data_IF_461046664941
#
_entry.id   IF_461046664941
#
_cell.length_a   1.000
_cell.length_b   1.000
_cell.length_c   1.000
_cell.angle_alpha   90.00
_cell.angle_beta   90.00
_cell.angle_gamma   90.00
#
_symmetry.space_group_name_H-M   'P 1'
#
loop_
_entity.id
_entity.type
_entity.pdbx_description
1 polymer ?
#
# COMPACT_ATOMS: atom_id res chain seq x y z
N UNK A 1 -22.48 40.64 20.62
CA UNK A 1 -21.29 39.77 20.70
C UNK A 1 -22.16 38.85 21.34
N UNK A 2 -22.33 37.46 20.77
CA UNK A 2 -23.34 35.94 21.14
C UNK A 2 -22.82 34.99 20.90
N UNK A 3 -21.74 34.29 21.90
CA UNK A 3 -21.36 33.16 21.57
C UNK A 3 -21.94 31.96 21.52
N UNK A 4 -22.41 31.53 20.26
CA UNK A 4 -22.97 30.21 19.91
C UNK A 4 -22.13 29.24 20.13
N UNK A 5 -21.76 28.64 21.12
CA UNK A 5 -20.69 27.75 20.90
C UNK A 5 -21.81 26.42 20.64
N UNK A 6 -21.80 25.62 19.88
CA UNK A 6 -21.71 24.53 18.69
C UNK A 6 -21.90 23.48 19.67
N UNK A 7 -22.78 23.23 20.35
CA UNK A 7 -22.55 21.95 21.40
C UNK A 7 -22.47 20.17 20.40
N UNK A 8 -21.31 20.07 20.59
CA UNK A 8 -21.29 18.81 20.03
C UNK A 8 -21.83 17.67 20.69
N UNK A 9 -22.72 16.53 20.22
CA UNK A 9 -23.32 15.43 21.07
C UNK A 9 -22.17 14.59 21.29
N UNK A 10 -21.69 14.50 22.47
CA UNK A 10 -20.79 13.36 22.71
C UNK A 10 -21.72 11.92 23.22
N UNK A 11 -22.47 11.56 22.22
CA UNK A 11 -23.76 10.09 23.08
C UNK A 11 -22.87 9.40 23.24
N UNK A 12 -22.15 9.12 24.17
CA UNK A 12 -21.46 7.60 24.52
C UNK A 12 -23.13 6.68 24.70
N UNK A 13 -22.94 5.73 23.53
CA UNK A 13 -23.84 5.03 23.27
C UNK A 13 -23.60 3.72 24.49
N UNK A 14 -24.20 3.56 25.11
CA UNK A 14 -24.68 2.89 26.33
C UNK A 14 -24.85 1.22 26.06
N UNK A 15 -24.04 0.07 25.80
CA UNK A 15 -24.66 -1.29 25.33
C UNK A 15 -24.63 -2.13 26.64
N UNK A 16 -25.86 -2.38 26.46
CA UNK A 16 -26.28 -3.67 27.67
C UNK A 16 -25.43 -4.82 27.92
N UNK A 17 -25.16 -5.49 26.92
CA UNK A 17 -24.34 -6.81 26.56
C UNK A 17 -22.82 -6.34 25.71
N UNK A 18 -21.71 -7.28 26.31
CA UNK A 18 -20.64 -7.25 25.47
C UNK A 18 -21.10 -7.87 23.60
N UNK A 19 -22.03 -8.71 23.92
CA UNK A 19 -22.48 -8.76 22.34
C UNK A 19 -22.76 -7.65 21.57
N UNK A 20 -24.29 -6.51 22.05
CA UNK A 20 -24.25 -5.35 21.28
C UNK A 20 -23.28 -4.31 21.19
N UNK A 21 -22.36 -4.29 22.03
CA UNK A 21 -21.02 -3.45 21.62
C UNK A 21 -20.32 -3.84 20.80
N UNK A 22 -19.76 -5.85 20.59
CA UNK A 22 -18.90 -6.16 19.19
C UNK A 22 -20.00 -6.18 18.41
N UNK A 23 -21.54 -6.14 18.13
CA UNK A 23 -21.83 -6.03 17.05
C UNK A 23 -22.17 -4.87 16.29
N UNK A 24 -22.36 -4.04 17.46
CA UNK A 24 -22.11 -2.52 16.70
C UNK A 24 -20.59 -1.63 16.42
N UNK A 25 -19.35 -2.72 16.94
CA UNK A 25 -18.52 -2.20 16.48
C UNK A 25 -17.78 -3.11 14.84
N UNK A 26 -18.91 -4.21 14.79
CA UNK A 26 -18.38 -5.25 13.82
C UNK A 26 -19.28 -4.21 12.39
N UNK A 27 -20.43 -4.17 12.85
CA UNK A 27 -21.33 -3.09 11.51
C UNK A 27 -20.76 -1.69 11.35
N UNK A 28 -20.27 -1.05 12.16
CA UNK A 28 -19.38 0.20 12.21
C UNK A 28 -18.07 -0.37 10.84
N UNK A 29 -16.84 -1.02 11.52
CA UNK A 29 -15.93 -1.52 10.54
C UNK A 29 -16.55 -1.81 8.98
N UNK A 30 -17.85 -3.01 9.01
CA UNK A 30 -18.30 -3.08 7.52
C UNK A 30 -18.66 -2.27 6.78
N UNK A 31 -19.56 -1.09 7.22
CA UNK A 31 -19.94 -0.01 6.81
C UNK A 31 -18.76 0.35 6.14
N UNK A 32 -17.84 1.07 7.45
CA UNK A 32 -16.67 1.42 6.25
C UNK A 32 -15.72 0.77 5.54
N UNK A 33 -16.04 -0.26 5.72
CA UNK A 33 -15.22 -0.71 4.58
C UNK A 33 -15.93 -1.14 2.98
N UNK A 34 -16.89 -1.35 3.30
CA UNK A 34 -18.45 -0.72 2.19
C UNK A 34 -17.60 0.06 1.34
N UNK A 35 -17.92 1.32 2.26
CA UNK A 35 -17.95 2.72 2.04
C UNK A 35 -16.58 2.95 0.78
N UNK A 36 -15.60 2.28 1.69
CA UNK A 36 -14.09 2.40 0.73
C UNK A 36 -14.40 1.77 -0.54
N UNK A 37 -14.52 0.14 -0.29
CA UNK A 37 -14.93 -0.59 -1.41
C UNK A 37 -15.62 0.14 -2.28
N UNK A 38 -16.53 0.49 -2.26
CA UNK A 38 -17.00 1.33 -3.38
C UNK A 38 -16.54 2.02 -3.91
N UNK A 39 -15.97 3.18 -3.30
CA UNK A 39 -14.52 4.43 -4.05
C UNK A 39 -14.31 3.54 -4.85
N UNK A 40 -13.78 2.40 -4.54
CA UNK A 40 -12.60 1.66 -5.20
C UNK A 40 -13.35 1.34 -6.65
N UNK A 41 -14.81 0.45 -6.51
CA UNK A 41 -15.45 0.19 -7.47
C UNK A 41 -15.99 1.35 -8.59
N UNK A 42 -16.16 2.63 -8.01
CA UNK A 42 -15.92 3.76 -8.92
C UNK A 42 -15.49 4.22 -9.91
N UNK A 43 -13.92 4.25 -8.60
CA UNK A 43 -12.24 4.74 -9.56
C UNK A 43 -12.59 3.69 -10.71
N UNK A 44 -12.86 2.25 -10.77
CA UNK A 44 -12.28 1.26 -11.34
C UNK A 44 -13.14 1.33 -12.69
N UNK A 45 -14.61 1.87 -12.50
CA UNK A 45 -15.56 2.09 -13.33
C UNK A 45 -15.24 3.13 -14.25
N UNK A 46 -14.89 4.20 -13.65
CA UNK A 46 -14.10 5.54 -14.67
C UNK A 46 -13.04 5.12 -15.33
N UNK A 47 -11.97 4.53 -14.48
CA UNK A 47 -10.84 4.19 -15.92
C UNK A 47 -11.39 3.05 -16.97
N UNK A 48 -12.13 2.01 -16.67
CA UNK A 48 -13.03 1.38 -17.43
C UNK A 48 -13.56 2.38 -19.04
N UNK A 49 -14.82 3.16 -18.40
CA UNK A 49 -15.02 4.15 -18.97
C UNK A 49 -13.83 4.84 -19.98
N UNK A 50 -13.05 5.54 -19.28
CA UNK A 50 -11.86 5.99 -20.16
C UNK A 50 -11.23 5.12 -21.18
N UNK A 51 -10.86 3.96 -20.72
CA UNK A 51 -10.16 2.96 -21.40
C UNK A 51 -11.46 2.37 -23.00
N UNK A 52 -12.53 2.38 -22.91
CA UNK A 52 -13.57 1.97 -23.71
C UNK A 52 -13.27 3.40 -24.79
N UNK A 53 -13.81 4.54 -23.83
CA UNK A 53 -13.10 5.63 -24.76
C UNK A 53 -12.24 5.50 -25.78
N UNK A 54 -10.91 5.24 -24.90
CA UNK A 54 -9.90 5.48 -25.81
C UNK A 54 -9.61 4.29 -27.02
N UNK A 55 -10.46 3.08 -26.81
CA UNK A 55 -10.24 2.29 -28.05
C UNK A 55 -11.33 2.62 -29.01
N UNK A 56 -12.62 3.34 -28.86
CA UNK A 56 -13.30 4.11 -29.65
C UNK A 56 -12.40 5.05 -30.39
N UNK A 57 -12.29 5.68 -29.75
CA UNK A 57 -11.17 6.83 -31.04
C UNK A 57 -10.15 6.50 -31.51
N UNK A 58 -9.37 5.41 -30.95
CA UNK A 58 -8.37 4.62 -31.78
C UNK A 58 -8.75 3.93 -32.71
N UNK A 59 -9.81 2.96 -32.80
CA UNK A 59 -10.74 2.63 -34.28
C UNK A 59 -11.09 3.51 -34.84
N UNK A 60 -11.34 5.01 -35.06
CA UNK A 60 -11.62 6.19 -35.58
C UNK A 60 -10.61 6.85 -36.08
N UNK A 61 -9.64 6.30 -35.85
CA UNK A 61 -8.04 7.01 -36.54
C UNK A 61 -8.13 8.64 -36.37
N UNK A 62 -7.91 9.11 -35.24
CA UNK A 62 -7.60 10.48 -34.28
C UNK A 62 -6.23 10.36 -33.71
N UNK A 63 -5.19 10.42 -34.33
CA UNK A 63 -3.50 10.17 -33.71
C UNK A 63 -3.21 11.21 -32.59
N UNK A 64 -3.14 12.51 -33.10
CA UNK A 64 -3.06 13.06 -31.95
C UNK A 64 -3.98 12.82 -30.37
N UNK A 65 -5.26 12.38 -30.54
CA UNK A 65 -5.47 12.21 -29.10
C UNK A 65 -5.17 10.79 -28.25
N UNK A 66 -5.10 10.20 -29.43
CA UNK A 66 -3.75 8.69 -28.97
C UNK A 66 -2.59 8.40 -28.73
N UNK A 67 -2.31 9.65 -29.06
CA UNK A 67 -0.60 9.85 -28.72
C UNK A 67 -0.38 10.70 -27.85
N UNK A 68 -1.22 11.60 -27.07
CA UNK A 68 -1.28 12.42 -25.58
C UNK A 68 -1.99 11.28 -24.95
N UNK A 69 -2.65 9.94 -24.95
CA UNK A 69 -2.87 8.93 -23.90
C UNK A 69 -1.56 8.35 -23.76
N UNK A 70 -1.05 8.04 -24.94
CA UNK A 70 -0.02 6.52 -24.83
C UNK A 70 1.12 7.40 -24.41
N UNK A 71 1.08 8.87 -24.19
CA UNK A 71 2.56 9.66 -23.60
C UNK A 71 2.56 9.57 -22.00
N UNK A 72 0.66 9.92 -21.87
CA UNK A 72 0.30 9.84 -20.37
C UNK A 72 0.50 8.31 -19.81
N UNK A 73 0.55 7.68 -20.36
CA UNK A 73 0.25 6.13 -19.89
C UNK A 73 1.81 5.45 -19.72
N UNK A 74 2.20 5.67 -20.92
CA UNK A 74 4.08 5.07 -21.05
C UNK A 74 5.24 5.64 -20.47
N UNK A 75 4.61 7.25 -19.86
CA UNK A 75 5.51 7.67 -19.22
C UNK A 75 6.40 6.51 -17.74
N UNK A 76 7.03 6.32 -18.29
CA UNK A 76 8.30 5.68 -16.79
C UNK A 76 8.88 6.64 -16.09
N UNK A 77 9.26 5.93 -15.25
CA UNK A 77 9.85 6.55 -14.48
C UNK A 77 11.27 7.63 -14.99
N UNK A 78 11.10 8.94 -14.59
CA UNK A 78 12.10 9.54 -14.91
C UNK A 78 13.46 9.32 -14.30
N UNK A 79 14.76 9.32 -15.17
CA UNK A 79 15.87 9.21 -14.31
C UNK A 79 16.62 10.26 -13.92
N UNK A 80 15.78 11.73 -13.42
CA UNK A 80 15.94 12.77 -12.64
C UNK A 80 16.49 12.19 -11.45
N UNK A 81 17.66 12.76 -11.02
CA UNK A 81 18.02 12.31 -9.30
C UNK A 81 16.57 12.72 -8.86
N UNK A 82 16.50 11.41 -8.20
CA UNK A 82 15.01 11.34 -7.28
C UNK A 82 15.75 11.44 -5.87
N UNK A 83 15.06 13.40 -5.68
CA UNK A 83 15.81 13.46 -4.10
C UNK A 83 14.88 12.96 -3.16
N UNK A 84 13.99 12.26 -3.30
CA UNK A 84 13.79 11.27 -2.15
C UNK A 84 13.34 9.84 -2.70
N UNK A 85 13.75 8.74 -1.79
CA UNK A 85 13.94 7.49 -1.93
C UNK A 85 12.85 6.80 -0.50
N UNK A 86 11.75 6.52 -0.67
CA UNK A 86 11.46 5.84 0.52
C UNK A 86 10.94 4.36 0.55
N UNK A 87 11.25 3.66 0.82
CA UNK A 87 10.80 2.54 1.00
C UNK A 87 9.65 1.88 2.18
N UNK A 88 9.02 1.16 1.71
CA UNK A 88 7.63 0.92 2.58
C UNK A 88 7.43 -0.44 3.20
N UNK A 89 7.74 -0.86 3.66
CA UNK A 89 7.88 -2.47 4.44
C UNK A 89 6.68 -2.81 5.37
N UNK A 90 5.95 -3.44 4.85
CA UNK A 90 4.92 -4.08 5.44
C UNK A 90 4.64 -5.41 5.65
N UNK A 91 4.29 -5.67 6.55
CA UNK A 91 3.85 -7.23 7.36
C UNK A 91 2.79 -7.56 6.68
N UNK A 92 2.57 -8.71 5.74
CA UNK A 92 1.91 -9.35 5.25
C UNK A 92 1.14 -11.05 6.06
N UNK A 93 1.27 -11.11 7.30
CA UNK A 93 0.46 -11.95 7.69
C UNK A 93 -1.19 -11.77 7.54
N UNK A 94 -1.60 -13.01 8.30
CA UNK A 94 -3.06 -13.03 8.37
C UNK A 94 -3.50 -11.74 9.13
N UNK A 95 -3.13 -11.65 10.33
CA UNK A 95 -3.67 -10.24 11.23
C UNK A 95 -3.81 -8.74 10.44
N UNK A 96 -2.70 -8.63 9.68
CA UNK A 96 -2.82 -7.66 8.81
C UNK A 96 -4.01 -7.42 7.42
N UNK A 97 -4.73 -8.36 6.76
CA UNK A 97 -5.79 -8.57 6.59
C UNK A 97 -6.33 -7.26 6.06
N UNK A 98 -6.55 -6.49 7.13
CA UNK A 98 -7.43 -5.12 6.76
C UNK A 98 -6.67 -4.19 6.17
N UNK A 99 -5.57 -4.01 7.16
CA UNK A 99 -4.31 -3.07 6.90
C UNK A 99 -3.78 -2.95 5.31
N UNK A 100 -3.56 -4.19 5.03
CA UNK A 100 -3.35 -4.44 3.53
C UNK A 100 -4.25 -4.00 2.57
N UNK A 101 -5.32 -4.41 3.01
CA UNK A 101 -6.56 -3.75 2.14
C UNK A 101 -6.68 -2.46 1.90
N UNK A 102 -6.79 -1.49 3.44
CA UNK A 102 -6.21 -0.52 3.32
C UNK A 102 -5.37 0.53 2.30
N UNK A 103 -3.88 -0.21 2.69
CA UNK A 103 -3.15 0.06 1.85
C UNK A 103 -3.01 0.01 0.70
N UNK A 104 -3.44 -1.22 -0.20
CA UNK A 104 -3.95 -1.19 -1.58
C UNK A 104 -4.89 -0.39 -1.97
N UNK A 105 -5.93 0.34 -1.39
CA UNK A 105 -6.44 1.51 -1.62
C UNK A 105 -6.31 2.77 -1.43
N UNK A 106 -5.29 2.71 -0.83
CA UNK A 106 -4.33 4.37 -0.35
C UNK A 106 -3.39 4.75 -1.31
N UNK A 107 -2.49 4.23 -1.70
CA UNK A 107 -1.76 3.50 -2.90
C UNK A 107 -1.82 5.10 -4.05
N UNK A 108 -2.95 5.28 -4.37
CA UNK A 108 -3.33 6.25 -5.85
C UNK A 108 -3.61 7.75 -4.82
N UNK A 109 -4.07 7.66 -3.69
CA UNK A 109 -4.46 8.71 -2.93
C UNK A 109 -2.78 9.28 -2.57
N UNK A 110 -1.93 8.59 -2.14
CA UNK A 110 -0.45 8.81 -1.47
C UNK A 110 0.32 9.77 -2.83
N UNK A 111 0.58 8.59 -3.82
CA UNK A 111 0.83 9.29 -5.42
C UNK A 111 0.31 11.07 -5.57
N UNK A 112 -1.56 10.89 -5.93
CA UNK A 112 -2.14 12.02 -5.86
C UNK A 112 -2.02 13.02 -5.01
N UNK A 113 -1.69 13.17 -3.77
CA UNK A 113 -1.45 14.23 -2.72
C UNK A 113 0.30 14.40 -2.62
N UNK A 114 0.81 13.65 -2.92
CA UNK A 114 2.13 13.65 -3.36
C UNK A 114 2.46 14.50 -4.18
N UNK A 115 2.32 14.51 -5.86
CA UNK A 115 2.26 14.84 -6.50
C UNK A 115 1.67 16.31 -6.61
N UNK A 116 0.59 16.64 -5.87
CA UNK A 116 -0.28 17.93 -5.65
C UNK A 116 0.95 18.69 -4.69
N UNK A 117 1.49 18.27 -3.75
CA UNK A 117 2.34 19.33 -2.87
C UNK A 117 3.91 19.87 -3.64
N UNK A 118 4.29 18.50 -4.56
CA UNK A 118 5.13 19.08 -5.45
C UNK A 118 5.27 19.56 -6.18
N UNK A 119 3.82 19.92 -7.26
CA UNK A 119 3.54 20.91 -7.89
C UNK A 119 3.36 22.34 -7.28
N UNK A 120 2.64 22.70 -6.12
CA UNK A 120 2.21 23.50 -5.45
C UNK A 120 4.08 24.56 -4.97
N UNK A 121 4.92 23.41 -5.06
CA UNK A 121 6.04 23.84 -4.49
C UNK A 121 7.14 24.00 -5.99
N UNK A 122 6.88 24.05 -6.85
CA UNK A 122 7.47 24.19 -8.02
C UNK A 122 8.38 22.52 -8.30
N UNK A 123 8.17 21.88 -7.94
CA UNK A 123 9.15 20.66 -7.47
C UNK A 123 8.95 19.72 -8.85
N UNK A 124 9.48 19.07 -9.70
CA UNK A 124 8.93 17.80 -10.51
C UNK A 124 8.54 16.72 -9.53
N UNK A 125 7.13 16.77 -10.48
CA UNK A 125 6.18 15.37 -9.69
C UNK A 125 7.37 13.88 -9.91
N UNK A 126 8.17 13.30 -10.62
CA UNK A 126 9.36 12.45 -10.96
C UNK A 126 10.56 12.94 -9.80
N UNK A 127 9.97 13.46 -8.66
CA UNK A 127 11.57 14.00 -7.95
C UNK A 127 11.15 12.94 -6.66
N UNK A 128 10.48 11.90 -6.34
CA UNK A 128 10.37 10.73 -5.21
C UNK A 128 10.08 9.33 -6.16
N UNK A 129 10.41 8.36 -5.56
CA UNK A 129 10.41 7.28 -5.69
C UNK A 129 9.74 6.57 -4.34
N UNK A 130 9.21 5.55 -4.91
CA UNK A 130 8.53 4.53 -3.38
C UNK A 130 8.69 2.95 -3.71
N UNK A 131 9.23 2.35 -3.18
CA UNK A 131 9.32 1.08 -3.15
C UNK A 131 8.51 0.17 -1.88
N UNK A 132 7.72 -1.05 -2.58
CA UNK A 132 6.79 -1.65 -1.68
C UNK A 132 7.19 -2.80 -1.30
N UNK A 133 7.75 -3.10 -0.01
CA UNK A 133 8.27 -4.59 0.64
C UNK A 133 7.17 -5.50 1.27
N UNK A 134 6.72 -6.32 0.84
CA UNK A 134 5.90 -7.17 2.18
C UNK A 134 6.49 -8.24 2.51
N UNK A 135 6.86 -8.27 3.95
CA UNK A 135 7.59 -9.24 4.63
C UNK A 135 6.36 -10.18 5.62
N UNK A 136 6.82 -11.48 5.71
CA UNK A 136 5.99 -12.77 6.35
C UNK A 136 6.98 -12.89 7.50
N UNK A 137 6.12 -14.75 7.93
CA UNK A 137 7.12 -14.98 8.94
C UNK A 137 7.60 -16.48 8.04
N UNK A 138 8.99 -16.90 9.15
CA UNK A 138 9.99 -18.25 8.21
C UNK A 138 8.57 -18.91 7.83
N UNK A 139 7.88 -19.19 8.13
CA UNK A 139 6.65 -20.25 8.45
C UNK A 139 5.77 -20.08 7.09
N UNK A 140 6.19 -19.14 6.18
CA UNK A 140 5.40 -19.08 5.13
C UNK A 140 5.98 -19.99 3.60
N UNK A 141 5.92 -19.75 2.65
CA UNK A 141 6.51 -21.00 1.74
C UNK A 141 7.41 -19.50 0.64
N UNK A 142 8.75 -20.22 0.92
CA UNK A 142 10.12 -19.38 0.78
C UNK A 142 9.87 -18.21 -0.27
N UNK A 143 9.08 -18.62 -1.32
CA UNK A 143 9.38 -17.59 -2.51
C UNK A 143 7.61 -16.31 -2.44
N UNK A 144 7.35 -16.45 -0.78
CA UNK A 144 6.57 -15.58 -0.17
C UNK A 144 6.95 -15.00 1.02
N UNK A 145 7.49 -15.46 1.78
CA UNK A 145 8.41 -14.72 2.49
C UNK A 145 8.53 -13.32 2.25
N UNK A 146 9.39 -13.24 1.42
CA UNK A 146 9.54 -11.75 1.46
C UNK A 146 9.50 -11.52 -0.54
N UNK A 147 8.46 -10.74 -0.88
CA UNK A 147 8.40 -9.78 -2.13
C UNK A 147 8.37 -8.29 -1.98
N UNK A 148 8.94 -7.65 -3.04
CA UNK A 148 9.27 -6.14 -3.40
C UNK A 148 8.74 -5.81 -4.78
N UNK A 149 8.65 -4.65 -4.62
CA UNK A 149 8.29 -4.16 -5.86
C UNK A 149 9.60 -3.49 -6.63
N UNK A 150 9.92 -2.81 -8.09
CA UNK A 150 10.67 -2.30 -8.25
C UNK A 150 10.39 -0.54 -7.66
N UNK A 151 11.15 0.21 -8.01
CA UNK A 151 11.09 1.70 -7.25
C UNK A 151 10.15 2.11 -8.43
N UNK A 152 9.44 2.92 -7.90
CA UNK A 152 7.74 3.45 -8.82
C UNK A 152 8.41 5.12 -8.89
N UNK A 153 7.72 5.66 -9.59
CA UNK A 153 7.38 7.09 -9.63
C UNK A 153 5.72 7.91 -9.99
N UNK A 154 4.98 6.56 -10.07
CA UNK A 154 3.64 6.70 -9.90
C UNK A 154 2.68 5.22 -8.88
N UNK A 155 1.83 5.15 -9.44
CA UNK A 155 1.16 4.51 -8.39
C UNK A 155 0.37 2.55 -8.91
N UNK A 156 0.60 3.22 -10.41
CA UNK A 156 -0.12 2.26 -11.23
C UNK A 156 0.44 0.51 -11.04
N UNK A 157 1.66 0.52 -11.06
CA UNK A 157 2.38 -0.67 -11.07
C UNK A 157 2.49 -0.83 -9.28
N UNK A 158 2.83 -0.14 -8.81
CA UNK A 158 2.52 -0.08 -7.37
C UNK A 158 1.30 -0.90 -6.47
N UNK A 159 0.12 -0.39 -7.47
CA UNK A 159 -0.98 -0.85 -7.41
C UNK A 159 -1.41 -2.24 -7.70
N UNK A 160 -0.71 -2.29 -9.14
CA UNK A 160 -0.74 -4.31 -9.76
C UNK A 160 0.23 -4.85 -8.80
N UNK A 161 1.31 -4.29 -8.45
CA UNK A 161 1.91 -4.90 -7.04
C UNK A 161 1.47 -5.64 -5.95
N UNK A 162 0.96 -4.66 -5.20
CA UNK A 162 -0.37 -4.67 -4.12
C UNK A 162 -1.47 -5.81 -4.38
N UNK A 163 -2.09 -5.73 -6.09
CA UNK A 163 -2.89 -6.92 -5.76
C UNK A 163 -2.72 -7.91 -6.16
N UNK A 164 -1.02 -8.47 -6.13
CA UNK A 164 -1.01 -9.90 -6.47
C UNK A 164 -0.43 -10.17 -4.68
N UNK A 165 -0.16 -9.16 -3.72
CA UNK A 165 0.25 -9.39 -2.45
C UNK A 165 -1.30 -10.10 -1.81
N UNK A 166 -1.07 -11.50 -1.18
CA UNK A 166 -1.97 -12.16 -0.15
C UNK A 166 -1.40 -11.94 1.09
N UNK A 167 -2.49 -11.97 2.46
CA UNK A 167 -1.78 -11.87 3.19
C UNK A 167 -1.93 -13.72 3.55
N UNK A 168 -0.25 -14.12 4.72
CA UNK A 168 -0.17 -15.85 4.23
C UNK A 168 0.76 -16.02 5.60
N UNK A 169 0.72 -16.68 6.45
CA UNK A 169 1.58 -17.25 7.84
C UNK A 169 1.24 -16.42 9.09
N UNK A 170 2.14 -16.56 9.98
CA UNK A 170 1.92 -15.66 11.03
C UNK A 170 2.17 -16.53 12.54
N UNK A 171 3.21 -16.31 13.00
CA UNK A 171 3.49 -17.77 14.44
C UNK A 171 4.47 -16.54 15.45
N UNK A 172 3.40 -15.44 15.82
CA UNK A 172 4.00 -14.27 17.05
C UNK A 172 5.29 -13.48 16.03
N UNK A 173 5.86 -13.41 17.13
CA UNK A 173 7.25 -12.04 16.35
C UNK A 173 7.47 -12.62 14.73
N UNK A 174 7.52 -11.58 13.85
CA UNK A 174 7.38 -11.37 12.60
C UNK A 174 8.87 -11.10 11.61
N UNK A 175 9.13 -11.28 10.44
CA UNK A 175 10.07 -11.20 9.81
C UNK A 175 10.46 -10.06 9.33
N UNK A 176 10.73 -9.24 10.27
CA UNK A 176 10.86 -7.25 10.29
C UNK A 176 12.60 -7.29 9.72
N UNK A 177 13.07 -7.76 10.23
CA UNK A 177 14.25 -7.95 10.01
C UNK A 177 15.28 -8.46 8.13
N UNK A 178 14.21 -9.16 7.40
CA UNK A 178 14.69 -9.27 6.32
C UNK A 178 14.34 -8.06 5.40
N UNK A 179 13.34 -7.46 6.09
CA UNK A 179 12.73 -6.05 5.27
C UNK A 179 13.75 -5.11 5.18
N UNK A 180 13.89 -5.10 6.84
CA UNK A 180 15.69 -4.15 7.37
C UNK A 180 16.63 -4.40 5.91
N UNK A 181 17.09 -5.24 6.67
CA UNK A 181 17.96 -6.14 5.33
C UNK A 181 18.19 -5.87 4.18
N UNK A 182 16.96 -5.73 3.32
CA UNK A 182 16.96 -5.22 2.18
C UNK A 182 16.74 -3.59 1.87
N UNK A 183 16.13 -2.97 2.82
CA UNK A 183 16.64 -1.84 2.80
C UNK A 183 17.73 -1.25 2.86
N UNK A 184 18.47 -1.56 3.58
CA UNK A 184 20.10 -1.68 3.56
C UNK A 184 20.56 -2.10 2.90
N UNK A 185 20.57 -3.12 1.68
CA UNK A 185 21.12 -3.60 0.70
C UNK A 185 20.60 -2.69 -0.77
N UNK A 186 19.60 -1.68 -0.59
CA UNK A 186 19.34 -1.09 -1.66
C UNK A 186 19.95 -0.02 -1.35
N UNK A 187 20.04 0.55 -0.13
CA UNK A 187 20.74 2.05 0.04
C UNK A 187 22.40 1.85 0.10
N UNK A 188 22.27 0.56 -0.05
CA UNK A 188 24.29 0.38 -0.63
C UNK A 188 24.19 0.85 -2.23
N UNK A 189 23.19 0.49 -2.87
CA UNK A 189 23.24 0.61 -4.42
C UNK A 189 22.78 2.10 -4.82
N UNK A 190 21.63 2.99 -4.12
CA UNK A 190 21.49 4.19 -3.87
C UNK A 190 20.71 4.54 -2.89
N UNK A 191 21.25 6.14 -2.30
CA UNK A 191 20.79 6.17 -1.26
C UNK A 191 18.92 6.11 -0.99
N UNK A 192 18.80 5.67 0.41
CA UNK A 192 17.53 5.77 0.59
C UNK A 192 17.15 6.84 1.60
N UNK A 193 16.33 7.83 1.51
CA UNK A 193 15.89 8.76 2.46
C UNK A 193 15.36 8.41 3.82
N UNK A 194 14.11 7.46 3.56
CA UNK A 194 13.16 7.06 4.45
C UNK A 194 12.97 5.66 4.24
N UNK A 195 12.52 4.94 5.55
CA UNK A 195 11.73 4.32 5.76
C UNK A 195 10.40 4.05 6.28
N UNK A 196 9.43 3.65 5.80
CA UNK A 196 8.25 3.76 6.85
C UNK A 196 8.25 1.68 7.08
N UNK A 197 7.90 1.94 7.78
CA UNK A 197 7.48 0.34 8.79
C UNK A 197 6.47 0.17 9.08
N UNK A 198 5.53 -0.82 8.96
CA UNK A 198 4.16 -1.06 8.93
C UNK A 198 3.89 -2.48 9.26
N UNK A 199 3.89 -2.48 10.95
CA UNK A 199 3.60 -4.37 11.07
C UNK A 199 2.49 -4.12 12.67
N UNK A 200 2.39 -5.29 13.26
CA UNK A 200 1.87 -5.26 14.12
C UNK A 200 2.02 -6.06 15.31
N UNK A 201 3.55 -6.62 14.97
CA UNK A 201 4.36 -7.70 15.45
C UNK A 201 5.56 -7.04 15.83
N UNK A 202 6.28 -7.85 16.84
CA UNK A 202 7.63 -7.74 16.83
C UNK A 202 8.51 -8.59 16.20
N UNK A 203 10.14 -8.32 15.67
CA UNK A 203 10.76 -8.80 15.29
C UNK A 203 10.99 -10.65 15.93
N UNK A 204 11.67 -11.21 15.31
CA UNK A 204 11.97 -12.59 15.90
C UNK A 204 13.50 -12.39 16.55
N UNK A 205 13.33 -12.78 17.27
CA UNK A 205 14.46 -13.58 18.33
C UNK A 205 15.71 -14.61 17.24
N UNK A 206 16.73 -14.43 17.18
CA UNK A 206 17.69 -15.60 16.26
C UNK A 206 17.22 -16.96 16.77
N UNK A 207 17.04 -17.16 17.90
CA UNK A 207 16.46 -18.81 18.46
C UNK A 207 15.14 -18.41 17.75
N UNK A 208 13.68 -18.36 17.80
CA UNK A 208 13.00 -17.70 16.98
C UNK A 208 13.23 -18.24 15.65
N UNK A 209 14.18 -17.45 15.07
CA UNK A 209 14.18 -17.66 13.42
C UNK A 209 14.80 -19.17 12.62
N UNK A 210 15.94 -19.62 13.97
CA UNK A 210 16.27 -20.70 13.60
C UNK A 210 15.20 -22.36 13.94
N UNK A 211 14.20 -21.78 14.96
CA UNK A 211 12.88 -22.79 15.53
C UNK A 211 11.80 -22.63 13.77
N UNK A 212 12.16 -21.47 13.77
CA UNK A 212 10.79 -21.47 12.51
C UNK A 212 10.96 -22.11 11.46
N UNK A 213 12.53 -21.47 10.98
CA UNK A 213 12.79 -22.11 9.75
C UNK A 213 13.16 -23.97 9.85
N UNK A 214 12.87 -24.34 10.96
CA UNK A 214 13.33 -25.77 10.91
C UNK A 214 11.98 -26.77 10.84
N UNK A 215 10.67 -25.77 11.60
CA UNK A 215 9.24 -26.63 11.54
C UNK A 215 8.25 -26.39 10.13
N UNK A 216 8.82 -25.63 9.09
CA UNK A 216 8.57 -25.63 8.23
C UNK A 216 9.24 -24.44 6.94
N UNK A 217 9.24 -25.48 5.96
CA UNK A 217 9.36 -24.96 4.49
C UNK A 217 10.51 -23.48 4.34
N UNK A 218 11.80 -23.55 5.56
CA UNK A 218 12.86 -23.18 5.68
C UNK A 218 13.73 -23.99 5.31
N UNK A 219 14.76 -23.75 3.64
CA UNK A 219 15.99 -24.86 3.81
C UNK A 219 17.25 -24.19 5.48
N UNK A 220 17.79 -25.96 5.26
CA UNK A 220 18.95 -25.74 6.64
C UNK A 220 20.01 -24.49 5.72
N UNK A 221 20.16 -23.76 6.35
CA UNK A 221 21.50 -23.38 5.75
C UNK A 221 22.85 -23.20 6.85
#
# INVERSE_FOLDING_TARGET
>A
MSDGRASVPNSTKTYNTVYELLHDKRNALFTTQYEKNTKFVQQAKDSHEATQEFLKRFNTANPNYVKKILVKENKGANKASSQSRTICLMDATVSMTYLLHNCKNTVGTVFERTTEILRDNNISEDSFQIQFVAYRNYNSVQDKIFQFSPWETRADNLRAFMNTINVEGGWGNEAVEIGLCHANKENQRENITQIILIGDAHPNTKAEVKQKRSNGFGEAY
#
